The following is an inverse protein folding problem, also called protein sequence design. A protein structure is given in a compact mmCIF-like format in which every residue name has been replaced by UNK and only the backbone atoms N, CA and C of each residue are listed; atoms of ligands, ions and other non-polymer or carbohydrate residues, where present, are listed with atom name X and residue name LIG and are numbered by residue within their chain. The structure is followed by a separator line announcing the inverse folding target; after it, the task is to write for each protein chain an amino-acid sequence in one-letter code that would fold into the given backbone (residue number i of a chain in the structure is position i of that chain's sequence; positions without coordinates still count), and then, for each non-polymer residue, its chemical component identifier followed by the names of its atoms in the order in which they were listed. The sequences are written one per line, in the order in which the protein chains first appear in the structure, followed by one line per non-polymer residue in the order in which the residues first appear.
data_IF_491629215779
#
_entry.id   IF_491629215779
#
_cell.length_a   1.000
_cell.length_b   1.000
_cell.length_c   1.000
_cell.angle_alpha   90.00
_cell.angle_beta   90.00
_cell.angle_gamma   90.00
#
_symmetry.space_group_name_H-M   'P 1'
#
loop_
_entity.id
_entity.type
_entity.pdbx_description
1 polymer ?
#
# COMPACT_ATOMS: atom_id res chain seq x y z
N UNK A 1 14.06 18.79 36.62
CA UNK A 1 12.96 19.07 34.95
C UNK A 1 14.01 18.54 33.77
N UNK A 2 13.76 17.11 33.72
CA UNK A 2 14.10 16.57 32.49
C UNK A 2 13.92 17.12 31.01
N UNK A 3 15.04 17.87 30.60
CA UNK A 3 14.67 18.30 29.31
C UNK A 3 14.56 17.14 27.74
N UNK A 4 13.37 17.21 27.41
CA UNK A 4 13.09 16.06 26.27
C UNK A 4 13.23 17.32 24.82
N UNK A 5 14.25 17.06 24.44
CA UNK A 5 14.26 17.62 22.79
C UNK A 5 14.78 16.67 21.84
N UNK A 6 14.75 15.09 22.19
CA UNK A 6 16.43 14.80 21.69
C UNK A 6 15.81 13.46 20.67
N UNK A 7 14.48 12.83 20.50
CA UNK A 7 14.80 11.64 19.71
C UNK A 7 14.86 11.32 18.01
N UNK A 8 14.06 12.31 17.59
CA UNK A 8 13.70 12.94 16.04
C UNK A 8 13.39 14.12 15.53
N UNK A 9 14.67 14.64 15.87
CA UNK A 9 14.94 15.87 15.21
C UNK A 9 14.89 16.46 13.33
N UNK A 10 14.94 17.11 12.92
CA UNK A 10 15.09 17.53 11.48
C UNK A 10 15.76 17.16 10.89
N UNK A 11 16.98 16.61 11.77
CA UNK A 11 18.40 15.96 10.90
C UNK A 11 17.82 14.43 10.37
N UNK A 12 17.45 14.05 11.75
CA UNK A 12 16.89 12.43 11.21
C UNK A 12 15.63 12.59 10.56
N UNK A 13 14.49 13.74 10.59
CA UNK A 13 13.71 13.95 9.88
C UNK A 13 14.32 13.55 7.95
N UNK A 14 15.03 14.35 7.82
CA UNK A 14 15.31 14.56 6.40
C UNK A 14 16.65 13.22 5.74
N UNK A 15 17.19 12.72 6.83
CA UNK A 15 18.25 11.69 6.24
C UNK A 15 17.04 10.25 6.16
N UNK A 16 15.69 10.35 7.17
CA UNK A 16 14.75 9.25 7.22
C UNK A 16 14.36 9.51 5.84
N UNK A 17 13.72 10.67 4.89
CA UNK A 17 13.37 10.71 3.88
C UNK A 17 13.98 10.42 2.51
N UNK A 18 15.56 11.10 2.68
CA UNK A 18 16.74 10.27 1.83
C UNK A 18 16.59 8.72 1.78
N UNK A 19 16.63 8.25 2.48
CA UNK A 19 16.29 6.46 2.93
C UNK A 19 14.83 6.20 2.36
N UNK A 20 13.92 6.43 2.35
CA UNK A 20 12.41 5.97 1.75
C UNK A 20 12.63 6.46 0.03
N UNK A 21 13.29 8.06 -0.66
CA UNK A 21 13.43 8.08 -1.55
C UNK A 21 14.12 7.22 -2.46
N UNK A 22 15.07 6.62 -1.27
CA UNK A 22 16.46 5.31 -2.18
C UNK A 22 15.82 3.75 -1.88
N UNK A 23 14.85 3.81 -2.05
CA UNK A 23 13.19 2.88 -1.87
C UNK A 23 13.33 2.04 -0.46
N UNK A 24 14.05 2.37 0.55
CA UNK A 24 14.10 1.77 2.01
C UNK A 24 12.87 1.85 2.29
N UNK A 25 12.42 0.50 3.14
CA UNK A 25 10.52 0.36 3.77
C UNK A 25 11.11 1.05 5.16
N UNK A 26 9.68 2.42 5.58
CA UNK A 26 9.78 2.77 6.72
C UNK A 26 10.57 2.26 8.11
N UNK A 27 10.13 1.08 7.91
CA UNK A 27 10.72 0.15 9.64
C UNK A 27 12.39 -0.11 8.94
N UNK A 28 12.98 -0.07 8.21
CA UNK A 28 14.55 -0.16 7.77
C UNK A 28 14.67 1.13 8.01
N UNK A 29 14.39 2.10 7.20
CA UNK A 29 14.73 3.29 7.21
C UNK A 29 14.65 3.95 9.11
N UNK A 30 13.67 3.80 9.89
CA UNK A 30 13.66 4.30 10.98
C UNK A 30 14.57 3.56 11.67
N UNK A 31 15.02 2.29 11.61
CA UNK A 31 16.24 1.74 12.26
C UNK A 31 17.71 2.43 12.29
N UNK A 32 17.77 2.65 10.93
CA UNK A 32 19.23 2.79 9.97
C UNK A 32 18.90 4.70 10.70
N UNK A 33 18.00 5.56 10.74
CA UNK A 33 18.28 6.93 11.93
C UNK A 33 18.05 6.54 13.29
N UNK A 34 17.90 5.29 13.38
CA UNK A 34 18.43 5.29 15.03
C UNK A 34 17.13 6.07 15.96
N UNK A 35 15.64 5.58 15.51
CA UNK A 35 14.62 5.28 16.20
C UNK A 35 13.22 4.22 15.81
N UNK A 36 12.56 4.17 16.57
CA UNK A 36 11.35 3.38 16.17
C UNK A 36 10.39 3.36 15.52
N UNK A 37 10.14 2.57 14.89
CA UNK A 37 9.05 2.86 13.32
C UNK A 37 7.83 3.14 14.39
N UNK A 38 7.53 3.12 15.34
CA UNK A 38 6.68 3.87 16.28
C UNK A 38 6.41 5.44 16.40
N UNK A 39 8.21 5.99 16.59
CA UNK A 39 8.01 7.59 16.81
C UNK A 39 7.89 7.91 15.32
N UNK A 40 8.33 7.33 14.56
CA UNK A 40 8.33 7.96 12.74
C UNK A 40 6.33 8.18 12.86
N UNK A 41 5.62 7.16 13.12
CA UNK A 41 4.12 6.98 13.18
C UNK A 41 3.58 8.08 14.05
N UNK A 42 4.03 8.17 15.02
CA UNK A 42 3.60 9.47 15.80
C UNK A 42 3.61 10.62 14.97
N UNK A 43 4.61 10.87 14.68
CA UNK A 43 5.42 11.96 13.91
C UNK A 43 4.52 12.33 12.75
N UNK A 44 4.40 11.37 11.48
CA UNK A 44 3.39 11.11 10.73
C UNK A 44 2.16 11.92 11.04
N UNK A 45 1.50 11.18 12.41
CA UNK A 45 0.30 11.70 12.73
C UNK A 45 -0.20 12.77 13.04
N UNK A 46 0.52 13.69 13.65
CA UNK A 46 0.63 15.28 14.68
C UNK A 46 1.17 16.37 13.36
N UNK A 47 2.36 15.71 12.48
CA UNK A 47 3.05 16.69 11.37
C UNK A 47 2.51 16.11 10.28
N UNK A 48 1.55 17.17 9.80
CA UNK A 48 1.15 16.85 8.51
C UNK A 48 2.05 17.21 7.49
N UNK A 49 2.97 17.97 6.95
CA UNK A 49 4.17 18.62 6.44
C UNK A 49 4.90 17.49 6.17
N UNK A 50 5.23 16.85 7.80
CA UNK A 50 6.35 15.91 7.71
C UNK A 50 5.25 14.43 6.87
N UNK A 51 4.63 14.40 6.92
CA UNK A 51 3.59 13.35 6.74
C UNK A 51 3.27 13.44 4.72
N UNK A 52 2.96 14.54 4.27
CA UNK A 52 3.38 14.56 2.74
C UNK A 52 4.56 14.25 2.31
N UNK A 53 5.77 14.71 3.31
CA UNK A 53 7.47 14.43 2.75
C UNK A 53 7.60 13.19 2.60
N UNK A 54 6.71 12.23 3.62
CA UNK A 54 7.15 10.48 3.66
C UNK A 54 6.39 10.25 2.43
N UNK A 55 4.94 10.85 1.87
CA UNK A 55 4.30 10.23 0.93
C UNK A 55 5.10 10.37 -0.30
N UNK A 56 5.42 11.51 -0.46
CA UNK A 56 6.46 11.76 -1.63
C UNK A 56 7.80 11.13 -1.99
N UNK A 57 8.29 11.55 -0.67
CA UNK A 57 9.89 10.12 -0.99
C UNK A 57 9.36 8.76 -1.30
N UNK A 58 8.32 7.98 -0.97
CA UNK A 58 8.15 7.07 -1.22
C UNK A 58 7.07 7.23 -2.62
N UNK A 59 7.10 8.09 -2.84
CA UNK A 59 6.11 8.19 -4.62
C UNK A 59 7.40 8.23 -5.62
N UNK A 60 8.25 8.77 -4.86
CA UNK A 60 9.99 9.21 -5.87
C UNK A 60 10.49 7.56 -6.11
N UNK A 61 10.22 7.03 -4.47
CA UNK A 61 11.10 5.62 -4.85
C UNK A 61 10.73 4.87 -5.65
N UNK A 62 8.90 4.89 -6.38
CA UNK A 62 8.89 3.93 -7.11
C UNK A 62 9.12 4.39 -9.00
N UNK A 63 10.00 5.78 -8.52
CA UNK A 63 9.88 6.08 -10.35
C UNK A 63 11.00 5.52 -10.78
N UNK A 64 12.00 4.85 -10.02
CA UNK A 64 13.09 3.86 -10.96
C UNK A 64 12.35 2.30 -11.42
N UNK A 65 11.70 2.65 -10.28
CA UNK A 65 10.92 0.92 -10.90
C UNK A 65 9.90 0.99 -12.06
N UNK A 66 9.29 1.92 -12.26
CA UNK A 66 8.25 2.80 -13.03
C UNK A 66 8.97 2.57 -14.87
N UNK A 67 10.56 2.94 -14.14
CA UNK A 67 11.35 3.40 -15.47
C UNK A 67 11.35 1.64 -16.28
N UNK A 68 11.95 0.84 -15.39
CA UNK A 68 11.81 -0.62 -15.23
C UNK A 68 11.29 -1.30 -15.92
N UNK A 69 10.43 -0.89 -15.34
CA UNK A 69 8.78 -1.55 -16.04
C UNK A 69 8.61 -1.06 -17.31
N UNK A 70 8.90 0.32 -17.45
CA UNK A 70 8.50 0.51 -19.11
C UNK A 70 9.46 0.12 -19.96
N UNK A 71 10.55 -0.01 -19.73
CA UNK A 71 11.52 -0.57 -20.68
C UNK A 71 11.60 -1.58 -20.59
N UNK A 72 11.15 -3.09 -19.42
CA UNK A 72 10.31 -4.20 -19.33
C UNK A 72 9.23 -4.68 -20.72
N UNK A 73 8.41 -3.26 -20.54
CA UNK A 73 6.87 -3.11 -21.38
C UNK A 73 7.81 -2.81 -23.31
N UNK A 74 8.31 -2.25 -23.15
CA UNK A 74 9.12 -2.20 -24.38
C UNK A 74 10.06 -3.15 -25.04
N UNK A 75 10.59 -3.88 -24.29
CA UNK A 75 11.42 -5.28 -24.46
C UNK A 75 10.29 -6.50 -24.50
N UNK A 76 8.88 -5.98 -24.27
CA UNK A 76 7.81 -7.22 -24.36
C UNK A 76 7.10 -7.87 -23.47
N UNK A 77 7.69 -7.98 -21.94
CA UNK A 77 7.25 -8.83 -20.93
C UNK A 77 5.52 -8.16 -20.10
N UNK A 78 4.82 -8.81 -20.99
CA UNK A 78 2.99 -8.10 -21.19
C UNK A 78 2.50 -8.09 -19.47
N UNK A 79 3.01 -9.73 -18.71
CA UNK A 79 2.83 -9.61 -17.54
C UNK A 79 3.30 -8.69 -16.45
N UNK A 80 4.53 -8.14 -16.25
CA UNK A 80 5.19 -7.14 -15.85
C UNK A 80 4.02 -5.87 -16.28
N UNK A 81 3.74 -5.82 -17.39
CA UNK A 81 3.10 -4.12 -17.42
C UNK A 81 1.45 -4.52 -17.13
N UNK A 82 0.96 -5.42 -17.03
CA UNK A 82 -0.42 -6.15 -16.57
C UNK A 82 -0.42 -5.80 -14.81
N UNK A 83 0.45 -6.17 -14.11
CA UNK A 83 0.75 -6.48 -12.54
C UNK A 83 1.44 -5.15 -11.98
N UNK A 84 1.94 -4.15 -13.14
CA UNK A 84 1.87 -2.63 -12.73
C UNK A 84 0.97 -1.66 -12.48
N UNK A 85 0.23 -1.92 -13.62
CA UNK A 85 -0.87 -0.77 -13.91
C UNK A 85 -2.23 -1.35 -13.06
N UNK A 86 -2.23 -2.23 -12.67
CA UNK A 86 -3.34 -2.76 -11.99
C UNK A 86 -2.92 -2.35 -10.41
N UNK A 87 -1.92 -2.30 -9.96
CA UNK A 87 -1.55 -1.80 -8.67
C UNK A 87 -1.67 -0.39 -8.07
N UNK A 88 -1.50 0.07 -9.36
CA UNK A 88 -1.24 1.71 -8.89
C UNK A 88 -2.56 2.66 -9.85
N UNK A 89 -3.50 2.06 -10.38
CA UNK A 89 -4.70 2.62 -10.83
C UNK A 89 -5.91 1.26 -11.36
N UNK A 90 -6.14 0.82 -9.82
CA UNK A 90 -6.85 -0.61 -10.71
C UNK A 90 -8.63 0.06 -10.94
N UNK A 91 -8.84 1.20 -10.83
CA UNK A 91 -9.95 1.64 -11.45
C UNK A 91 -9.85 1.86 -12.98
N UNK A 92 -9.10 2.42 -13.30
CA UNK A 92 -8.53 2.36 -15.14
C UNK A 92 -8.54 1.29 -15.19
N UNK A 93 -7.44 0.45 -14.88
CA UNK A 93 -6.42 -0.34 -15.72
C UNK A 93 -7.37 -1.96 -15.32
N UNK A 94 -7.72 -2.00 -13.61
CA UNK A 94 -8.36 -3.49 -13.74
C UNK A 94 -9.07 -4.15 -14.91
N UNK A 95 -9.12 -5.71 -15.03
CA UNK A 95 -10.05 -6.48 -15.84
C UNK A 95 -11.58 -5.91 -15.58
N UNK A 96 -12.36 -5.23 -16.62
CA UNK A 96 -13.47 -5.08 -16.18
C UNK A 96 -14.38 -5.83 -16.85
N UNK A 97 -14.44 -7.44 -16.06
CA UNK A 97 -15.65 -8.16 -16.50
C UNK A 97 -16.65 -7.76 -16.25
N UNK A 98 -17.63 -8.17 -17.14
CA UNK A 98 -19.13 -7.79 -17.39
C UNK A 98 -19.48 -9.31 -16.84
N UNK A 99 -19.88 -9.43 -15.70
CA UNK A 99 -20.46 -10.26 -14.89
C UNK A 99 -21.50 -10.85 -15.57
N UNK A 100 -21.65 -11.38 -16.14
CA UNK A 100 -23.15 -11.66 -16.64
C UNK A 100 -23.86 -12.35 -15.04
N UNK A 101 -24.38 -12.01 -14.32
CA UNK A 101 -25.46 -12.57 -13.31
C UNK A 101 -26.29 -13.65 -13.68
N UNK A 102 -26.45 -14.69 -14.29
CA UNK A 102 -27.33 -15.79 -14.60
C UNK A 102 -27.33 -17.16 -14.09
N UNK A 103 -28.71 -17.87 -13.79
CA UNK A 103 -28.62 -18.72 -13.01
C UNK A 103 -28.42 -19.80 -14.06
N UNK A 104 -29.00 -21.45 -14.56
CA UNK A 104 -28.47 -22.05 -15.68
C UNK A 104 -29.65 -22.05 -16.22
N UNK A 105 -28.93 -21.76 -17.87
CA UNK A 105 -30.05 -21.74 -18.95
C UNK A 105 -30.44 -20.34 -18.93
N UNK A 106 -29.86 -18.92 -18.46
CA UNK A 106 -30.21 -17.85 -18.60
C UNK A 106 -31.93 -17.61 -17.56
N UNK A 107 -31.68 -18.77 -16.14
CA UNK A 107 -32.84 -18.32 -15.50
C UNK A 107 -32.26 -17.42 -14.50
N UNK A 108 -33.45 -16.47 -13.82
CA UNK A 108 -32.86 -16.35 -12.24
C UNK A 108 -32.13 -16.99 -11.75
N UNK A 109 -30.90 -16.36 -10.73
CA UNK A 109 -30.55 -17.15 -9.69
C UNK A 109 -31.51 -17.76 -8.80
N UNK A 110 -31.90 -18.83 -8.13
CA UNK A 110 -32.03 -19.66 -6.94
C UNK A 110 -31.04 -19.53 -6.15
N UNK A 111 -30.70 -18.77 -5.00
CA UNK A 111 -30.26 -18.60 -3.47
C UNK A 111 -31.02 -19.88 -2.61
N UNK A 112 -30.72 -21.21 -2.61
CA UNK A 112 -30.86 -22.13 -1.42
C UNK A 112 -30.10 -21.64 -0.38
N UNK A 113 -31.15 -21.11 0.49
CA UNK A 113 -30.16 -20.84 2.39
C UNK A 113 -30.22 -21.89 2.90
N UNK A 114 -29.48 -22.99 3.14
CA UNK A 114 -29.41 -23.71 3.85
C UNK A 114 -28.98 -23.03 5.18
N UNK A 115 -30.17 -23.38 6.52
CA UNK A 115 -29.74 -22.96 7.91
C UNK A 115 -29.31 -24.14 8.51
N UNK A 116 -28.16 -24.00 9.06
CA UNK A 116 -27.39 -25.17 9.57
C UNK A 116 -27.86 -25.22 11.30
N UNK A 117 -29.02 -26.06 11.48
CA UNK A 117 -29.44 -25.67 12.59
C UNK A 117 -29.19 -26.69 14.09
N UNK A 118 -27.64 -26.88 14.01
CA UNK A 118 -26.80 -27.27 14.87
C UNK A 118 -26.70 -26.51 16.32
N UNK A 119 -27.91 -25.96 16.50
CA UNK A 119 -28.07 -25.32 18.09
C UNK A 119 -29.52 -24.72 18.71
N UNK A 120 -30.64 -26.33 18.33
CA UNK A 120 -32.19 -26.08 18.68
C UNK A 120 -32.06 -26.14 19.48
N UNK A 121 -31.24 -27.00 21.27
CA UNK A 121 -31.35 -27.74 21.98
C UNK A 121 -31.06 -26.69 23.14
N UNK A 122 -31.21 -25.75 23.65
CA UNK A 122 -30.48 -24.89 24.70
C UNK A 122 -31.13 -23.37 24.42
N UNK A 123 -32.41 -23.47 25.40
CA UNK A 123 -32.76 -22.63 26.54
C UNK A 123 -33.93 -22.85 26.86
#
# INVERSE_FOLDING_TARGET
MIKKPYKFNKVKKKKLLELLKSGLRRGAAAKQVGVTPQIVNYHRRNDEEFSRLVDEAEMEANEPVEDALYQAALSGNIIAIQVWLYNRDPDRWSDRRSVRLGGEEGQPIVLKVVYDNENSDKI
#
